data_IF_631367608045
#
_entry.id   IF_631367608045
#
_cell.length_a   1.000
_cell.length_b   1.000
_cell.length_c   1.000
_cell.angle_alpha   90.00
_cell.angle_beta   90.00
_cell.angle_gamma   90.00
#
_symmetry.space_group_name_H-M   'P 1'
#
loop_
_entity.id
_entity.type
_entity.pdbx_description
1 polymer ?
#
# COMPACT_ATOMS: atom_id res chain seq x y z
N UNK A 1 22.68 25.38 7.55
CA UNK A 1 21.69 25.91 8.67
C UNK A 1 20.80 24.88 8.52
N UNK A 2 20.30 23.59 9.38
CA UNK A 2 19.71 22.81 9.38
C UNK A 2 18.07 23.30 9.70
N UNK A 3 17.39 22.97 8.47
CA UNK A 3 15.70 23.74 8.53
C UNK A 3 15.07 23.15 10.10
N UNK A 4 15.16 23.72 10.70
CA UNK A 4 13.77 23.36 11.80
C UNK A 4 12.60 22.61 11.35
N UNK A 5 12.70 21.10 11.40
CA UNK A 5 11.41 20.55 11.28
C UNK A 5 10.17 21.15 11.76
N UNK A 6 8.68 20.87 11.74
CA UNK A 6 7.27 21.23 12.34
C UNK A 6 7.63 20.26 13.68
N UNK A 7 7.71 21.38 15.05
CA UNK A 7 7.47 20.26 15.89
C UNK A 7 6.18 19.24 15.71
N UNK A 8 5.25 19.53 15.38
CA UNK A 8 4.09 18.68 14.78
C UNK A 8 4.34 17.75 14.26
N UNK A 9 5.09 17.42 13.10
CA UNK A 9 5.94 16.36 12.63
C UNK A 9 7.02 15.48 13.83
N UNK A 10 7.91 16.45 14.46
CA UNK A 10 8.63 16.08 15.55
C UNK A 10 7.90 15.04 16.63
N UNK A 11 6.59 15.48 16.84
CA UNK A 11 6.45 14.67 17.79
C UNK A 11 5.62 13.53 17.45
N UNK A 12 5.79 13.24 16.29
CA UNK A 12 5.15 12.08 15.78
C UNK A 12 6.12 10.76 15.92
N UNK A 13 5.62 9.62 16.75
CA UNK A 13 6.23 8.54 17.00
C UNK A 13 6.66 7.64 15.95
N UNK A 14 7.67 6.74 15.69
CA UNK A 14 8.26 5.73 13.86
C UNK A 14 6.81 5.00 14.22
N UNK A 15 6.47 4.36 12.98
CA UNK A 15 5.91 3.29 13.09
C UNK A 15 6.12 1.77 13.99
N UNK A 16 5.61 1.21 14.42
CA UNK A 16 6.51 0.24 14.99
C UNK A 16 6.69 -1.21 14.39
N UNK A 17 6.33 -0.71 12.92
CA UNK A 17 6.43 -1.98 11.90
C UNK A 17 7.75 -2.15 11.56
N UNK A 18 7.89 -0.50 11.34
CA UNK A 18 9.36 -0.65 11.14
C UNK A 18 10.44 -0.74 11.68
N UNK A 19 10.86 -0.61 13.24
CA UNK A 19 11.26 -1.20 14.21
C UNK A 19 11.18 -2.95 14.31
N UNK A 20 9.94 -3.56 14.22
CA UNK A 20 10.05 -5.05 14.08
C UNK A 20 10.75 -5.36 12.50
N UNK A 21 10.43 -4.95 11.78
CA UNK A 21 11.22 -5.43 10.40
C UNK A 21 12.79 -5.38 10.54
N UNK A 22 13.42 -4.27 11.61
CA UNK A 22 14.44 -4.10 11.71
C UNK A 22 15.30 -5.02 12.41
N UNK A 23 14.62 -5.52 13.05
CA UNK A 23 14.63 -6.95 13.89
C UNK A 23 15.05 -8.46 13.08
N UNK A 24 14.19 -8.38 11.88
CA UNK A 24 14.34 -9.48 11.49
C UNK A 24 15.55 -9.36 9.82
N UNK A 25 15.67 -7.80 9.74
CA UNK A 25 16.89 -7.14 8.46
C UNK A 25 18.15 -8.14 8.21
N UNK A 26 18.57 -8.64 8.05
CA UNK A 26 20.09 -9.45 7.04
C UNK A 26 19.48 -11.04 7.50
N UNK A 27 18.58 -11.22 8.62
CA UNK A 27 18.86 -12.32 8.96
C UNK A 27 17.89 -13.78 7.87
N UNK A 28 18.66 -14.83 7.75
CA UNK A 28 17.85 -15.74 6.71
C UNK A 28 17.53 -16.84 8.11
N UNK A 29 16.14 -17.23 7.56
CA UNK A 29 15.60 -18.55 8.45
C UNK A 29 15.39 -20.02 7.44
N UNK A 30 15.77 -20.57 8.13
CA UNK A 30 16.09 -22.53 7.13
C UNK A 30 14.16 -22.68 6.87
N UNK A 31 14.36 -23.02 6.14
CA UNK A 31 12.70 -24.23 5.24
C UNK A 31 12.60 -24.93 6.40
N UNK A 32 12.80 -25.80 7.44
CA UNK A 32 12.99 -26.69 8.42
C UNK A 32 11.68 -25.21 9.72
N UNK A 33 12.74 -23.56 9.81
CA UNK A 33 11.84 -22.97 10.67
C UNK A 33 11.86 -21.78 9.98
N UNK A 34 11.00 -21.28 9.32
CA UNK A 34 10.76 -20.30 8.71
C UNK A 34 10.56 -18.83 9.40
N UNK A 35 10.42 -18.11 8.91
CA UNK A 35 9.95 -17.19 9.77
C UNK A 35 8.39 -16.86 9.23
N UNK A 36 7.19 -16.50 10.38
CA UNK A 36 6.14 -16.31 10.17
C UNK A 36 5.74 -15.34 10.55
N UNK A 37 5.27 -14.35 9.67
CA UNK A 37 5.15 -12.98 9.75
C UNK A 37 3.38 -12.68 9.94
N UNK A 38 3.26 -12.17 11.12
CA UNK A 38 1.67 -12.12 11.70
C UNK A 38 1.37 -10.95 12.33
N UNK A 39 2.17 -9.92 11.49
CA UNK A 39 2.18 -8.30 11.68
C UNK A 39 1.57 -7.70 10.99
N UNK A 40 1.40 -8.16 9.11
CA UNK A 40 0.57 -7.28 8.16
C UNK A 40 -0.96 -7.92 8.37
N UNK A 41 -1.22 -7.05 7.87
CA UNK A 41 -2.79 -6.57 7.82
C UNK A 41 -3.53 -7.44 6.45
N UNK A 42 -2.19 -7.98 5.72
CA UNK A 42 -2.61 -8.12 3.89
C UNK A 42 -3.47 -9.58 4.17
N UNK A 43 -4.34 -9.19 3.21
CA UNK A 43 -4.69 -10.63 2.42
C UNK A 43 -3.94 -11.70 2.03
N UNK A 44 -3.68 -12.87 2.29
CA UNK A 44 -2.77 -14.20 1.93
C UNK A 44 -2.97 -14.73 0.87
N UNK A 45 -3.60 -13.81 0.03
CA UNK A 45 -4.09 -14.31 -1.63
C UNK A 45 -4.34 -12.59 -2.13
N UNK A 46 -4.65 -13.04 -4.08
CA UNK A 46 -4.19 -11.89 -4.87
C UNK A 46 -6.05 -11.27 -4.77
N UNK A 47 -5.93 -9.85 -5.11
CA UNK A 47 -6.90 -9.12 -5.48
C UNK A 47 -8.17 -10.21 -6.25
N UNK A 48 -9.42 -9.85 -6.39
CA UNK A 48 -10.14 -10.73 -7.28
C UNK A 48 -9.45 -10.76 -8.63
N UNK A 49 -9.80 -11.94 -9.21
CA UNK A 49 -9.53 -12.27 -10.53
C UNK A 49 -9.92 -10.72 -11.81
N UNK A 50 -11.38 -10.62 -11.75
CA UNK A 50 -12.04 -9.79 -12.46
C UNK A 50 -11.53 -8.10 -12.23
N UNK A 51 -11.23 -7.85 -10.85
CA UNK A 51 -10.50 -6.56 -10.55
C UNK A 51 -8.76 -6.40 -10.90
N UNK A 52 -8.30 -7.63 -11.47
CA UNK A 52 -6.77 -7.76 -12.15
C UNK A 52 -7.37 -8.02 -13.63
N UNK A 53 -7.92 -8.38 -13.89
CA UNK A 53 -8.26 -8.33 -15.83
C UNK A 53 -8.79 -7.05 -15.90
N UNK A 54 -9.90 -6.14 -15.38
CA UNK A 54 -10.47 -4.79 -15.91
C UNK A 54 -9.01 -4.00 -15.02
N UNK A 55 -8.22 -3.87 -14.49
CA UNK A 55 -7.30 -3.15 -14.38
C UNK A 55 -6.51 -3.21 -15.76
N UNK A 56 -6.12 -4.48 -16.20
CA UNK A 56 -4.96 -4.68 -17.10
C UNK A 56 -5.51 -4.20 -18.65
N UNK A 57 -7.05 -4.05 -18.34
CA UNK A 57 -7.22 -3.45 -19.82
C UNK A 57 -7.30 -1.89 -19.44
N UNK A 58 -7.29 -1.31 -18.50
CA UNK A 58 -7.00 0.25 -18.76
C UNK A 58 -5.96 0.55 -18.56
N UNK A 59 -4.81 -0.23 -17.76
CA UNK A 59 -3.09 0.13 -17.71
C UNK A 59 -3.23 0.40 -19.58
N UNK A 60 -3.75 -0.48 -20.62
CA UNK A 60 -3.54 0.08 -21.83
C UNK A 60 -4.03 0.66 -22.41
N UNK A 61 -5.39 1.33 -22.06
CA UNK A 61 -5.72 2.58 -22.58
C UNK A 61 -5.27 3.23 -22.36
N UNK A 62 -4.09 4.32 -23.85
CA UNK A 62 -3.93 5.63 -23.26
C UNK A 62 -4.80 6.49 -22.69
N UNK A 63 -6.04 6.38 -23.21
CA UNK A 63 -6.30 7.62 -22.86
C UNK A 63 -6.85 7.15 -21.10
N UNK A 64 -6.51 6.50 -20.34
CA UNK A 64 -6.61 6.50 -19.16
C UNK A 64 -5.24 6.53 -18.64
N UNK A 65 -4.26 7.34 -18.65
CA UNK A 65 -3.34 8.35 -18.36
C UNK A 65 -3.66 9.41 -17.91
N UNK A 66 -4.70 10.10 -18.42
CA UNK A 66 -4.96 11.86 -17.78
C UNK A 66 -5.21 11.96 -16.54
N UNK A 67 -5.51 12.99 -16.24
CA UNK A 67 -5.69 13.68 -15.31
C UNK A 67 -7.94 13.16 -15.35
N UNK A 68 -8.37 12.86 -13.52
CA UNK A 68 -9.90 12.63 -13.78
C UNK A 68 -10.27 13.88 -12.88
N UNK A 69 -11.61 14.06 -12.30
CA UNK A 69 -12.02 14.65 -11.46
C UNK A 69 -11.38 14.61 -10.10
N UNK A 70 -11.20 15.55 -9.40
CA UNK A 70 -10.20 15.66 -8.06
C UNK A 70 -11.14 14.56 -7.17
N UNK A 71 -12.57 14.47 -6.96
CA UNK A 71 -13.06 13.92 -6.59
C UNK A 71 -13.23 12.21 -6.97
N UNK A 72 -12.18 11.99 -7.85
CA UNK A 72 -13.04 10.44 -8.56
C UNK A 72 -14.28 10.65 -9.95
N UNK A 73 -13.71 9.31 -10.60
CA UNK A 73 -14.55 9.89 -11.55
C UNK A 73 -16.09 9.60 -10.94
N UNK A 74 -16.78 9.37 -11.68
CA UNK A 74 -18.26 9.59 -11.67
C UNK A 74 -19.16 8.32 -11.13
N UNK A 75 -18.63 7.44 -12.21
CA UNK A 75 -19.43 6.32 -12.34
C UNK A 75 -18.61 5.30 -11.14
N UNK A 76 -17.82 5.30 -10.43
CA UNK A 76 -17.31 4.92 -9.27
C UNK A 76 -17.56 5.32 -8.23
N UNK A 77 -17.72 7.19 -7.65
CA UNK A 77 -19.02 7.50 -6.93
C UNK A 77 -20.07 7.35 -7.12
N UNK A 78 -20.96 7.48 -7.86
CA UNK A 78 -22.13 6.18 -8.17
C UNK A 78 -22.23 5.20 -7.48
N UNK A 79 -21.72 4.02 -8.02
CA UNK A 79 -20.94 2.92 -7.36
C UNK A 79 -21.14 2.83 -6.29
N UNK A 80 -20.04 3.75 -5.15
CA UNK A 80 -20.26 4.00 -3.90
C UNK A 80 -21.32 4.55 -3.46
N UNK A 81 -22.38 4.90 -3.66
CA UNK A 81 -23.34 5.93 -3.12
C UNK A 81 -24.70 4.74 -3.44
N UNK A 82 -24.84 3.60 -3.92
CA UNK A 82 -25.74 2.42 -3.72
C UNK A 82 -25.28 1.53 -2.79
#
# INVERSE_FOLDING_TARGET
MIKMLNPMLAAIEDPPIDEVQGWVRGRSFPREKPLIDLSQALPSYPPAAQLRIHMSKLVLDGSMSGYTEIGGIPQLRQAYAE
#
